data_IF_509489408783
#
_entry.id   IF_509489408783
#
_cell.length_a   1.000
_cell.length_b   1.000
_cell.length_c   1.000
_cell.angle_alpha   90.00
_cell.angle_beta   90.00
_cell.angle_gamma   90.00
#
_symmetry.space_group_name_H-M   'P 1'
#
loop_
_entity.id
_entity.type
_entity.pdbx_description
1 polymer ?
#
# COMPACT_ATOMS: atom_id res chain seq x y z
N UNK A 1 15.94 -7.67 0.46
CA UNK A 1 14.66 -7.92 -0.38
C UNK A 1 14.08 -7.18 -1.20
N UNK A 2 13.99 -7.92 -2.47
CA UNK A 2 13.31 -7.33 -3.89
C UNK A 2 12.08 -7.44 -4.23
N UNK A 3 11.71 -6.73 -3.54
CA UNK A 3 9.89 -6.68 -3.60
C UNK A 3 9.69 -4.92 -3.88
N UNK A 4 7.72 -5.81 -4.99
CA UNK A 4 8.02 -4.13 -5.35
C UNK A 4 6.03 -3.85 -5.12
N UNK A 5 5.49 -2.87 -4.46
CA UNK A 5 3.83 -3.03 -4.65
C UNK A 5 4.07 -2.24 -5.90
N UNK A 6 3.36 -2.86 -7.14
CA UNK A 6 2.41 -2.26 -7.80
C UNK A 6 1.36 -1.98 -8.69
N UNK A 7 0.56 -2.71 -7.50
CA UNK A 7 -1.81 -2.12 -7.37
C UNK A 7 -1.82 -2.21 -6.09
N UNK A 8 -2.28 -1.10 -5.98
CA UNK A 8 -3.27 -0.79 -4.54
C UNK A 8 -4.64 -0.86 -4.82
N UNK A 9 -5.74 -1.15 -4.70
CA UNK A 9 -7.31 -0.97 -4.73
C UNK A 9 -7.49 -0.66 -3.46
N UNK A 10 -8.41 0.38 -3.09
CA UNK A 10 -9.29 0.17 -1.95
C UNK A 10 -10.64 0.66 -2.00
N UNK A 11 -11.86 -0.28 -1.44
CA UNK A 11 -12.85 -0.45 -1.72
C UNK A 11 -13.81 0.31 -0.65
N UNK A 12 -14.63 1.02 -0.51
CA UNK A 12 -14.88 1.64 0.36
C UNK A 12 -16.77 1.39 0.14
N UNK A 13 -17.14 0.43 0.86
CA UNK A 13 -18.64 0.06 0.49
C UNK A 13 -18.61 -0.23 -1.11
N UNK A 14 -19.47 0.12 -1.80
CA UNK A 14 -19.73 0.35 -3.20
C UNK A 14 -18.61 0.75 -3.69
N UNK A 15 -17.96 1.65 -3.62
CA UNK A 15 -16.75 2.55 -3.65
C UNK A 15 -15.47 1.86 -4.16
N UNK A 16 -15.12 1.67 -5.39
CA UNK A 16 -13.43 1.15 -5.73
C UNK A 16 -12.65 2.33 -5.97
N UNK A 17 -11.93 2.77 -5.72
CA UNK A 17 -10.91 3.31 -6.12
C UNK A 17 -9.42 2.57 -6.30
N UNK A 18 -8.61 3.09 -7.45
CA UNK A 18 -7.96 2.21 -7.80
C UNK A 18 -6.57 3.57 -7.59
N UNK A 19 -5.45 3.14 -7.22
CA UNK A 19 -4.32 3.70 -7.14
C UNK A 19 -3.49 3.86 -8.51
N UNK A 20 -3.67 4.99 -8.74
CA UNK A 20 -2.41 5.73 -9.88
C UNK A 20 -0.90 5.06 -9.17
N UNK A 21 -0.02 4.96 -10.09
CA UNK A 21 1.68 4.92 -9.52
C UNK A 21 2.00 6.19 -10.17
N UNK A 22 2.28 7.19 -9.23
CA UNK A 22 3.12 8.55 -9.86
C UNK A 22 4.20 8.83 -8.77
N UNK A 23 4.87 10.06 -9.23
CA UNK A 23 6.37 10.21 -8.38
C UNK A 23 5.80 10.71 -7.27
N UNK A 24 6.53 9.99 -6.28
CA UNK A 24 6.59 10.17 -4.47
C UNK A 24 5.71 12.00 -4.34
N UNK A 25 6.63 13.15 -4.90
CA UNK A 25 6.14 14.48 -4.45
C UNK A 25 4.71 14.60 -5.05
N UNK A 26 4.57 14.30 -6.46
CA UNK A 26 2.80 14.61 -6.92
C UNK A 26 1.71 13.66 -5.83
N UNK A 27 2.22 12.17 -5.81
CA UNK A 27 0.84 11.64 -5.27
C UNK A 27 0.75 12.21 -4.00
N UNK A 28 1.61 12.93 -2.77
CA UNK A 28 1.88 13.62 -1.97
C UNK A 28 0.74 14.51 -1.77
N UNK A 29 1.31 15.44 -2.93
CA UNK A 29 0.13 16.91 -3.30
C UNK A 29 -1.11 16.64 -3.30
N UNK A 30 -1.42 15.36 -4.66
CA UNK A 30 -2.96 15.06 -4.62
C UNK A 30 -3.60 14.61 -4.02
N UNK A 31 -2.52 13.29 -2.90
CA UNK A 31 -3.36 13.61 -1.39
C UNK A 31 -3.78 14.56 -0.72
N UNK A 32 -2.89 15.62 -0.33
CA UNK A 32 -3.10 15.90 0.51
C UNK A 32 -4.34 17.24 0.06
N UNK A 33 -4.16 17.68 -0.92
CA UNK A 33 -5.45 18.21 -1.72
C UNK A 33 -6.49 17.59 -1.59
N UNK A 34 -6.91 16.38 -1.81
CA UNK A 34 -8.07 15.78 -1.67
C UNK A 34 -8.50 15.65 -0.30
N UNK A 35 -7.56 14.99 0.76
CA UNK A 35 -8.19 15.40 1.85
C UNK A 35 -8.57 16.65 2.32
N UNK A 36 -7.64 18.23 2.38
CA UNK A 36 -8.53 18.96 2.59
C UNK A 36 -9.90 19.14 1.75
N UNK A 37 -10.11 18.87 0.50
CA UNK A 37 -11.52 19.08 0.15
C UNK A 37 -12.39 18.08 0.71
N UNK A 38 -12.15 17.17 1.55
CA UNK A 38 -13.38 15.71 2.01
C UNK A 38 -13.68 14.62 1.04
N UNK A 39 -12.75 14.58 0.51
CA UNK A 39 -12.29 13.53 -0.74
C UNK A 39 -11.60 12.35 -0.34
N UNK A 40 -12.38 10.86 -0.22
CA UNK A 40 -11.86 9.59 0.19
C UNK A 40 -10.56 9.99 -1.09
N UNK A 41 -9.52 9.41 -0.45
CA UNK A 41 -8.30 9.61 -1.02
C UNK A 41 -7.04 8.29 -0.17
N UNK A 42 -6.40 7.15 -1.30
CA UNK A 42 -5.54 6.36 -0.36
C UNK A 42 -3.81 6.95 -1.30
N UNK A 43 -3.05 6.91 -0.07
CA UNK A 43 -1.33 6.64 -0.16
C UNK A 43 -0.92 5.41 0.15
N UNK A 44 -0.01 4.85 -1.36
CA UNK A 44 0.93 4.06 -0.70
C UNK A 44 2.19 4.69 -0.98
N UNK A 45 3.02 4.24 0.03
CA UNK A 45 4.10 4.92 0.13
C UNK A 45 5.31 3.80 0.74
N UNK A 46 6.67 3.84 0.32
CA UNK A 46 7.63 3.21 0.84
C UNK A 46 8.42 3.78 2.07
N UNK A 47 8.17 3.15 3.23
CA UNK A 47 9.06 3.29 4.22
C UNK A 47 10.46 4.22 3.80
N UNK A 48 10.84 5.07 4.62
CA UNK A 48 11.93 6.01 4.73
C UNK A 48 13.21 5.26 5.19
N UNK A 49 13.06 4.35 6.61
CA UNK A 49 13.84 3.86 7.00
C UNK A 49 13.82 1.94 6.67
N UNK A 50 12.89 1.64 6.25
CA UNK A 50 12.82 0.40 5.88
C UNK A 50 12.38 0.02 4.10
N UNK A 51 13.12 -1.45 3.64
CA UNK A 51 12.40 -1.38 2.21
C UNK A 51 11.50 -2.04 1.92
N UNK A 52 11.13 -2.65 3.20
CA UNK A 52 10.28 -4.07 3.31
C UNK A 52 9.07 -3.69 4.03
N UNK A 53 9.08 -2.40 4.46
CA UNK A 53 7.82 -1.68 4.70
C UNK A 53 7.06 -0.89 4.02
N UNK A 54 5.76 -0.81 3.56
CA UNK A 54 4.63 -0.78 2.54
C UNK A 54 3.80 0.12 3.95
N UNK A 55 3.73 1.68 3.46
CA UNK A 55 2.72 2.05 4.49
C UNK A 55 1.27 2.69 3.72
N UNK A 56 0.22 2.21 4.37
CA UNK A 56 -0.80 2.51 3.57
C UNK A 56 -1.68 3.73 4.25
N UNK A 57 -1.69 4.72 4.19
CA UNK A 57 -2.88 5.53 4.35
C UNK A 57 -4.18 5.83 3.25
N UNK A 58 -5.52 5.63 4.43
CA UNK A 58 -6.65 5.85 3.74
C UNK A 58 -7.44 6.91 4.46
N UNK A 59 -7.71 7.86 3.82
CA UNK A 59 -8.14 9.17 4.07
C UNK A 59 -9.52 9.54 3.87
N UNK A 60 -10.25 10.16 5.12
CA UNK A 60 -11.42 10.52 4.82
C UNK A 60 -12.75 9.38 4.55
N UNK A 61 -12.42 8.03 5.48
CA UNK A 61 -13.33 7.45 5.23
C UNK A 61 -14.76 7.49 5.71
N UNK A 62 -15.54 7.66 5.57
CA UNK A 62 -17.33 7.85 6.25
C UNK A 62 -17.12 7.00 7.63
N UNK A 63 -17.93 7.73 8.35
CA UNK A 63 -18.09 6.93 9.54
C UNK A 63 -18.95 5.41 9.29
N UNK A 64 -18.76 4.40 10.30
CA UNK A 64 -19.43 3.58 10.06
C UNK A 64 -19.37 2.43 8.67
N UNK A 65 -18.48 3.30 7.73
CA UNK A 65 -18.19 2.42 6.74
C UNK A 65 -17.24 1.47 6.83
N UNK A 66 -17.45 0.26 6.21
CA UNK A 66 -16.04 -1.12 6.03
C UNK A 66 -15.19 -0.20 4.60
N UNK A 67 -13.56 -0.43 5.29
CA UNK A 67 -12.72 -0.25 4.06
C UNK A 67 -12.14 -1.52 4.08
N UNK A 68 -11.67 -1.98 2.87
CA UNK A 68 -11.31 -3.02 2.35
C UNK A 68 -9.79 -2.51 1.15
N UNK A 69 -8.85 -3.01 1.68
CA UNK A 69 -7.48 -2.83 0.93
C UNK A 69 -7.05 -3.89 0.66
N UNK A 70 -6.56 -3.95 -0.60
CA UNK A 70 -5.57 -4.71 -1.48
C UNK A 70 -4.57 -4.51 -2.16
N UNK A 71 -3.69 -5.30 -1.97
CA UNK A 71 -2.10 -4.85 -2.70
C UNK A 71 -1.71 -6.02 -3.43
N UNK A 72 -1.05 -5.55 -4.48
CA UNK A 72 -0.25 -6.45 -5.20
C UNK A 72 0.87 -6.27 -5.43
N UNK A 73 1.42 -6.98 -4.57
CA UNK A 73 3.25 -7.01 -5.42
C UNK A 73 4.13 -7.96 -5.70
N UNK A 74 4.84 -8.06 -6.39
CA UNK A 74 5.99 -8.97 -6.71
C UNK A 74 7.02 -9.04 -6.03
N UNK A 75 8.01 -10.10 -5.98
CA UNK A 75 8.79 -10.71 -4.78
C UNK A 75 9.73 -11.05 -6.08
N UNK A 76 11.32 -11.01 -6.25
CA UNK A 76 11.80 -11.76 -6.38
C UNK A 76 12.18 -12.95 -5.38
N UNK A 77 12.66 -13.74 -5.51
CA UNK A 77 12.53 -15.14 -4.75
C UNK A 77 14.10 -15.72 -4.92
N UNK A 78 14.35 -16.13 -3.44
CA UNK A 78 15.68 -16.68 -3.71
C UNK A 78 15.76 -18.26 -3.40
N UNK A 79 16.32 -18.92 -3.80
CA UNK A 79 17.15 -20.02 -4.25
C UNK A 79 18.23 -20.59 -2.78
N UNK A 80 17.68 -20.95 -1.89
CA UNK A 80 18.58 -21.53 -0.59
C UNK A 80 19.16 -22.73 -1.39
N UNK A 81 20.70 -22.71 -0.98
CA UNK A 81 21.38 -23.85 -0.99
C UNK A 81 21.04 -25.09 -2.62
N UNK A 82 20.39 -24.22 -3.27
CA UNK A 82 20.15 -24.67 -4.61
C UNK A 82 18.97 -25.43 -5.21
N UNK A 83 18.20 -25.86 -3.46
CA UNK A 83 17.07 -26.82 -3.70
C UNK A 83 15.78 -26.56 -3.32
N UNK A 84 15.62 -25.08 -2.53
CA UNK A 84 14.34 -24.60 -1.66
C UNK A 84 14.19 -23.32 -2.08
N UNK A 85 13.10 -22.82 -2.37
CA UNK A 85 12.53 -21.28 -2.19
C UNK A 85 12.18 -20.85 -1.40
N UNK A 86 12.82 -19.71 -0.71
CA UNK A 86 12.22 -18.79 0.44
C UNK A 86 11.10 -17.95 -0.11
N UNK A 87 9.81 -18.19 0.43
CA UNK A 87 8.82 -16.87 0.57
C UNK A 87 8.69 -16.43 1.24
N UNK A 88 8.57 -14.88 1.66
CA UNK A 88 7.79 -14.49 2.80
C UNK A 88 6.87 -13.64 2.52
N UNK A 89 5.83 -13.49 2.85
CA UNK A 89 4.40 -12.77 2.69
C UNK A 89 4.62 -12.17 4.48
N UNK A 90 3.93 -10.85 4.10
CA UNK A 90 3.69 -10.34 5.14
C UNK A 90 2.48 -10.72 6.60
N UNK A 91 2.73 -11.33 7.46
CA UNK A 91 2.34 -12.09 8.02
C UNK A 91 0.82 -10.86 9.08
N UNK A 92 1.46 -9.81 9.01
CA UNK A 92 1.00 -8.46 9.83
C UNK A 92 0.67 -6.78 9.26
N UNK A 93 -0.29 -6.53 9.86
CA UNK A 93 -0.66 -5.40 9.29
C UNK A 93 -0.26 -3.87 10.15
N UNK A 94 0.27 -4.88 11.25
CA UNK A 94 0.90 -3.95 12.30
C UNK A 94 2.63 -2.97 12.07
N UNK A 95 2.99 -1.84 12.96
CA UNK A 95 4.11 -1.62 12.76
C UNK A 95 4.97 -2.54 13.20
N UNK A 96 6.45 -2.68 13.19
CA UNK A 96 7.36 -3.51 13.15
C UNK A 96 7.45 -2.53 14.62
N UNK A 97 7.38 -3.43 15.76
CA UNK A 97 7.72 -2.15 17.19
C UNK A 97 6.37 -1.19 17.64
#
# INVERSE_FOLDING_TARGET
ENAAVYALTAEIDDRLIIAEIKRKKVAEAEYNEAIIHGQTATLLRQSAETLDIFIINVGAIPPGKECRVMIRYVTELDLIDGKSIRFVVPSTIAPRY
#
